data_IF_161025898788
#
_entry.id   IF_161025898788
#
_cell.length_a   1.000
_cell.length_b   1.000
_cell.length_c   1.000
_cell.angle_alpha   90.00
_cell.angle_beta   90.00
_cell.angle_gamma   90.00
#
_symmetry.space_group_name_H-M   'P 1'
#
loop_
_entity.id
_entity.type
_entity.pdbx_description
1 polymer ?
#
# COMPACT_ATOMS: atom_id res chain seq x y z
N UNK A 1 -5.89 3.53 -26.16
CA UNK A 1 -6.34 4.76 -25.50
C UNK A 1 -6.84 5.65 -25.82
N UNK A 2 -6.36 7.12 -26.37
CA UNK A 2 -6.53 7.61 -27.56
C UNK A 2 -8.37 7.27 -28.76
N UNK A 3 -7.88 5.89 -29.22
CA UNK A 3 -9.03 5.70 -29.92
C UNK A 3 -10.18 4.87 -29.14
N UNK A 4 -9.33 4.15 -27.85
CA UNK A 4 -10.15 3.35 -27.19
C UNK A 4 -9.66 3.33 -25.78
N UNK A 5 -10.32 4.86 -25.28
CA UNK A 5 -10.25 5.24 -24.04
C UNK A 5 -10.54 3.86 -22.70
N UNK A 6 -11.19 3.17 -22.68
CA UNK A 6 -12.15 2.18 -21.82
C UNK A 6 -11.35 0.67 -22.13
N UNK A 7 -10.46 0.64 -23.01
CA UNK A 7 -9.69 -0.43 -23.60
C UNK A 7 -10.34 -1.63 -23.87
N UNK A 8 -11.80 -1.30 -24.43
CA UNK A 8 -12.40 -2.77 -24.24
C UNK A 8 -12.54 -3.45 -25.74
N UNK A 9 -11.50 -2.95 -27.22
CA UNK A 9 -11.11 -3.63 -27.86
C UNK A 9 -9.10 -4.15 -28.25
N UNK A 10 -9.13 -5.58 -27.55
CA UNK A 10 -8.13 -5.83 -27.28
C UNK A 10 -7.24 -6.39 -29.13
N UNK A 11 -6.38 -5.45 -28.97
CA UNK A 11 -5.49 -5.32 -30.14
C UNK A 11 -4.40 -6.70 -30.31
N UNK A 12 -4.00 -7.40 -29.51
CA UNK A 12 -3.16 -8.18 -29.37
C UNK A 12 -3.24 -9.34 -30.48
N UNK A 13 -4.21 -9.20 -31.18
CA UNK A 13 -4.49 -10.03 -31.98
C UNK A 13 -4.29 -10.04 -33.13
N UNK A 14 -4.65 -8.48 -33.09
CA UNK A 14 -4.46 -8.43 -34.92
C UNK A 14 -3.20 -8.29 -35.98
N UNK A 15 -3.58 -8.53 -36.73
CA UNK A 15 -2.40 -8.56 -37.97
C UNK A 15 -1.98 -7.19 -37.66
N UNK A 16 -2.73 -6.05 -38.05
CA UNK A 16 -2.37 -4.90 -38.55
C UNK A 16 -1.64 -4.43 -37.54
N UNK A 17 -1.86 -4.39 -36.18
CA UNK A 17 -0.96 -4.34 -34.64
C UNK A 17 0.52 -5.31 -34.45
N UNK A 18 0.83 -6.19 -35.45
CA UNK A 18 1.66 -6.88 -35.10
C UNK A 18 3.50 -6.74 -34.54
N UNK A 19 3.53 -5.69 -35.47
CA UNK A 19 4.52 -4.81 -35.32
C UNK A 19 4.90 -3.91 -33.90
N UNK A 20 3.71 -3.22 -33.73
CA UNK A 20 3.79 -2.69 -32.47
C UNK A 20 3.89 -3.69 -30.86
N UNK A 21 3.12 -4.61 -31.79
CA UNK A 21 3.28 -6.14 -30.37
C UNK A 21 4.41 -5.92 -29.89
N UNK A 22 4.78 -6.95 -31.12
CA UNK A 22 6.50 -6.96 -30.90
C UNK A 22 7.61 -5.90 -30.15
N UNK A 23 7.44 -4.54 -30.57
CA UNK A 23 8.13 -3.78 -30.17
C UNK A 23 7.87 -3.62 -28.90
N UNK A 24 6.77 -3.48 -28.21
CA UNK A 24 6.24 -4.05 -26.64
C UNK A 24 6.52 -4.97 -25.85
N UNK A 25 6.83 -6.17 -26.42
CA UNK A 25 7.54 -7.41 -26.06
C UNK A 25 8.89 -7.41 -26.23
N UNK A 26 9.41 -6.76 -27.10
CA UNK A 26 11.11 -6.50 -26.73
C UNK A 26 11.25 -5.75 -25.57
N UNK A 27 10.86 -4.46 -25.67
CA UNK A 27 10.59 -3.66 -24.12
C UNK A 27 10.54 -4.37 -22.91
N UNK A 28 9.27 -5.45 -22.53
CA UNK A 28 9.32 -5.83 -21.67
C UNK A 28 10.45 -7.18 -21.27
N UNK A 29 10.87 -7.70 -22.30
CA UNK A 29 11.65 -8.79 -22.15
C UNK A 29 13.17 -8.17 -21.70
N UNK A 30 13.54 -6.87 -22.02
CA UNK A 30 14.93 -6.04 -22.15
C UNK A 30 14.58 -5.37 -20.30
N UNK A 31 13.09 -4.98 -20.24
CA UNK A 31 12.71 -4.27 -18.69
C UNK A 31 12.93 -5.65 -17.18
N UNK A 32 12.35 -6.44 -17.73
CA UNK A 32 12.08 -7.42 -16.94
C UNK A 32 12.40 -8.78 -17.02
N UNK A 33 12.83 -9.48 -16.20
CA UNK A 33 13.13 -10.85 -16.27
C UNK A 33 12.05 -11.65 -15.42
N UNK A 34 10.87 -11.82 -15.67
CA UNK A 34 9.69 -12.66 -15.47
C UNK A 34 9.58 -13.89 -14.90
N UNK A 35 10.99 -14.81 -15.06
CA UNK A 35 10.62 -16.43 -14.38
C UNK A 35 11.52 -15.89 -12.87
N UNK A 36 12.52 -14.63 -12.63
CA UNK A 36 13.24 -14.30 -11.60
C UNK A 36 12.01 -13.58 -10.88
N UNK A 37 11.06 -12.45 -11.41
CA UNK A 37 9.92 -12.16 -10.61
C UNK A 37 8.68 -13.04 -10.38
N UNK A 38 9.19 -14.45 -10.78
CA UNK A 38 7.48 -15.40 -10.35
C UNK A 38 8.25 -15.96 -9.09
N UNK A 39 9.60 -16.48 -9.21
CA UNK A 39 10.34 -16.67 -8.51
C UNK A 39 10.26 -16.34 -6.96
N UNK A 40 10.78 -15.19 -7.17
CA UNK A 40 10.89 -13.68 -6.05
C UNK A 40 9.57 -13.94 -5.39
N UNK A 41 8.51 -13.74 -6.04
CA UNK A 41 6.94 -13.81 -5.47
C UNK A 41 6.42 -14.69 -5.24
N UNK A 42 6.87 -15.89 -5.37
CA UNK A 42 6.57 -17.26 -5.05
C UNK A 42 7.12 -17.45 -3.46
N UNK A 43 8.57 -17.20 -3.52
CA UNK A 43 9.36 -17.57 -2.12
C UNK A 43 8.83 -16.47 -1.07
N UNK A 44 8.62 -15.46 -1.45
CA UNK A 44 7.70 -14.36 -0.92
C UNK A 44 6.58 -15.06 -0.06
N UNK A 45 5.76 -15.27 -1.09
CA UNK A 45 4.47 -16.01 -0.32
C UNK A 45 4.42 -16.85 0.19
N UNK A 46 5.29 -17.86 0.05
CA UNK A 46 5.73 -19.26 0.73
C UNK A 46 6.34 -18.90 1.99
N UNK A 47 6.95 -17.62 2.52
CA UNK A 47 7.85 -17.02 3.42
C UNK A 47 6.63 -16.49 4.59
N UNK A 48 5.84 -15.79 3.66
CA UNK A 48 4.51 -15.70 4.70
C UNK A 48 3.80 -16.34 5.08
N UNK A 49 2.92 -17.16 4.27
CA UNK A 49 2.32 -18.16 4.24
C UNK A 49 2.74 -18.85 5.85
N UNK A 50 3.85 -19.20 5.85
CA UNK A 50 4.87 -19.76 6.77
C UNK A 50 4.63 -19.23 8.40
N UNK A 51 5.35 -17.97 8.02
CA UNK A 51 5.12 -16.85 9.22
C UNK A 51 3.69 -16.31 10.06
N UNK A 52 2.54 -16.62 8.84
CA UNK A 52 1.37 -16.28 9.20
C UNK A 52 0.39 -17.39 9.92
N UNK A 53 0.79 -18.46 9.63
CA UNK A 53 -0.08 -19.84 10.24
C UNK A 53 1.02 -20.14 11.75
N UNK A 54 2.00 -19.12 11.81
CA UNK A 54 2.68 -19.57 13.10
C UNK A 54 2.37 -18.43 13.85
N UNK A 55 1.94 -17.29 13.50
CA UNK A 55 1.79 -15.86 14.39
C UNK A 55 0.29 -15.54 14.47
N UNK A 56 -0.94 -16.76 13.93
CA UNK A 56 -2.09 -17.32 14.49
C UNK A 56 -2.03 -18.39 15.81
N UNK A 57 -1.01 -18.85 16.31
CA UNK A 57 -0.89 -20.14 17.48
C UNK A 57 -0.65 -18.95 18.34
N UNK A 58 -1.27 -19.51 19.61
CA UNK A 58 -1.16 -18.85 20.71
C UNK A 58 -1.53 -17.21 21.09
N UNK A 59 -1.06 -16.61 21.58
CA UNK A 59 -1.12 -14.86 21.48
C UNK A 59 -1.28 -14.20 20.74
N UNK A 60 -2.09 -13.80 19.74
CA UNK A 60 -2.34 -12.58 18.63
C UNK A 60 -1.57 -11.39 18.89
N UNK A 61 -0.40 -10.91 18.19
CA UNK A 61 0.08 -9.70 18.38
C UNK A 61 -0.26 -9.10 17.44
N UNK A 62 -1.23 -7.97 17.31
CA UNK A 62 -1.57 -6.65 16.43
C UNK A 62 -0.34 -6.23 15.78
N UNK A 63 -0.26 -5.55 14.14
CA UNK A 63 0.30 -4.84 13.69
C UNK A 63 -0.73 -3.20 13.80
N UNK A 64 -1.39 -3.20 14.02
CA UNK A 64 -2.28 -1.67 13.65
C UNK A 64 -1.38 -0.70 14.86
N UNK A 65 -1.13 0.46 14.43
CA UNK A 65 -0.58 1.28 14.88
C UNK A 65 -1.88 2.10 15.74
N UNK A 66 -1.29 2.14 16.85
CA UNK A 66 -1.84 2.75 18.23
C UNK A 66 -1.21 4.07 18.28
N UNK A 67 -1.64 5.49 17.81
CA UNK A 67 -1.00 6.39 18.42
C UNK A 67 -0.79 6.19 19.90
N UNK A 68 -0.18 7.02 20.60
CA UNK A 68 -0.19 7.05 21.93
C UNK A 68 -0.85 8.19 22.23
N UNK A 69 -1.51 7.91 23.33
CA UNK A 69 -2.62 9.55 23.72
C UNK A 69 -2.69 9.27 25.40
N UNK A 70 -2.05 10.47 25.31
CA UNK A 70 -2.09 10.59 26.94
C UNK A 70 -3.63 11.34 27.36
N UNK A 71 -4.49 10.85 27.53
CA UNK A 71 -5.72 10.87 28.27
C UNK A 71 -5.47 11.61 29.26
N UNK A 72 -4.38 11.69 30.08
CA UNK A 72 -4.06 12.30 31.55
C UNK A 72 -4.39 13.82 31.41
N UNK A 73 -3.27 14.33 29.97
CA UNK A 73 -2.74 15.69 30.09
C UNK A 73 -3.89 16.43 28.96
N UNK A 74 -4.51 15.69 28.58
CA UNK A 74 -5.73 16.02 27.38
C UNK A 74 -6.90 17.35 27.92
N UNK A 75 -6.90 18.41 27.52
CA UNK A 75 -8.29 19.09 27.88
C UNK A 75 -8.03 20.06 29.15
N UNK A 76 -8.91 20.71 30.18
CA UNK A 76 -8.57 20.79 31.22
C UNK A 76 -8.10 19.54 32.29
N UNK A 77 -7.43 20.20 33.50
CA UNK A 77 -6.87 19.05 34.57
C UNK A 77 -7.08 20.05 35.10
N UNK A 78 -6.74 19.67 36.51
CA UNK A 78 -6.81 20.15 38.20
C UNK A 78 -5.42 21.45 38.18
N UNK A 79 -4.20 20.31 37.60
CA UNK A 79 -3.05 20.51 37.84
C UNK A 79 -2.56 21.94 36.73
N UNK A 80 -3.72 21.93 36.06
CA UNK A 80 -3.51 22.86 35.12
C UNK A 80 -3.91 24.69 35.10
N UNK A 81 -3.86 26.16 34.68
CA UNK A 81 -4.56 26.81 34.53
C UNK A 81 -5.23 26.94 33.13
N UNK A 82 -6.57 27.00 33.84
CA UNK A 82 -7.28 27.63 33.04
C UNK A 82 -7.46 28.47 31.81
N UNK A 83 -7.42 29.37 32.35
CA UNK A 83 -7.47 30.72 30.98
C UNK A 83 -5.71 30.53 30.17
N UNK A 84 -5.36 29.81 30.97
CA UNK A 84 -4.01 29.35 29.80
C UNK A 84 -4.81 28.09 28.70
N UNK A 85 -5.12 27.69 29.23
CA UNK A 85 -5.48 25.98 28.42
C UNK A 85 -6.80 26.34 27.50
N UNK A 86 -7.31 27.26 27.81
CA UNK A 86 -8.68 27.86 26.91
C UNK A 86 -8.16 29.23 25.77
N UNK A 87 -7.21 29.67 26.10
CA UNK A 87 -6.84 30.45 25.09
C UNK A 87 -5.66 29.95 24.02
N UNK A 88 -5.10 28.72 24.59
CA UNK A 88 -4.07 27.65 23.72
C UNK A 88 -4.92 26.41 22.74
N UNK A 89 -6.51 26.52 23.31
CA UNK A 89 -7.20 25.29 22.27
C UNK A 89 -7.62 26.67 21.53
N UNK A 90 -8.07 27.59 21.37
CA UNK A 90 -8.99 28.40 20.66
C UNK A 90 -8.16 28.85 19.25
N UNK A 91 -8.83 29.03 18.42
CA UNK A 91 -8.56 29.53 17.12
C UNK A 91 -9.41 29.84 16.17
N UNK A 92 -9.48 30.91 15.08
CA UNK A 92 -8.43 32.19 15.02
C UNK A 92 -8.34 32.42 16.76
N UNK A 93 -7.30 33.46 16.36
CA UNK A 93 -6.80 34.15 17.34
C UNK A 93 -6.88 35.35 17.57
#
# INVERSE_FOLDING_TARGET
LAQDPDEVHNLASDPAHAATLEAMRAEVAARWNLDALDSAVRSSQRERHFITQALRQGTFTPWEYTPPRNGSAEYMRNHLDLNEVERLARWPR
#
